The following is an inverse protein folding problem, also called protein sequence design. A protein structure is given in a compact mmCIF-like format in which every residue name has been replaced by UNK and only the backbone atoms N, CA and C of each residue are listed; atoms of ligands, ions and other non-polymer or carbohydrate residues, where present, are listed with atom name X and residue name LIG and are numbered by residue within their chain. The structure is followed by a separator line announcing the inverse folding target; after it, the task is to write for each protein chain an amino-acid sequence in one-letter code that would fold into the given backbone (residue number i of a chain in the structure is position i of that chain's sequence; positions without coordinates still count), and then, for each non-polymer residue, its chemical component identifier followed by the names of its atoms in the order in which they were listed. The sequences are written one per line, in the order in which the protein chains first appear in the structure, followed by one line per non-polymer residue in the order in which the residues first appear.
data_IF_788846314973
#
_entry.id   IF_788846314973
#
_cell.length_a   1.000
_cell.length_b   1.000
_cell.length_c   1.000
_cell.angle_alpha   90.00
_cell.angle_beta   90.00
_cell.angle_gamma   90.00
#
_symmetry.space_group_name_H-M   'P 1'
#
loop_
_entity.id
_entity.type
_entity.pdbx_description
1 polymer ?
#
# COMPACT_ATOMS: atom_id res chain seq x y z
N UNK A 1 -7.41 -13.06 2.29
CA UNK A 1 -9.08 -12.08 3.05
C UNK A 1 -8.06 -11.00 3.30
N UNK A 2 -9.41 -9.68 3.14
CA UNK A 2 -9.31 -8.50 3.35
C UNK A 2 -10.32 -8.58 5.37
N UNK A 3 -9.45 -8.35 6.05
CA UNK A 3 -10.65 -7.83 7.41
C UNK A 3 -10.02 -6.69 8.18
N UNK A 4 -11.25 -6.06 8.30
CA UNK A 4 -11.16 -4.30 8.70
C UNK A 4 -11.06 -4.48 10.72
N UNK A 5 -9.15 -4.52 10.53
CA UNK A 5 -9.26 -4.31 11.97
C UNK A 5 -9.43 -3.46 13.21
N UNK A 6 -9.58 -2.60 12.46
CA UNK A 6 -9.56 -1.11 13.38
C UNK A 6 -9.93 -0.05 12.89
N UNK A 7 -10.63 0.82 13.04
CA UNK A 7 -10.75 2.58 12.23
C UNK A 7 -10.99 3.79 13.24
N UNK A 8 -9.57 3.59 13.35
CA UNK A 8 -9.61 4.88 14.40
C UNK A 8 -10.06 6.43 14.01
N UNK A 9 -10.39 7.32 12.85
CA UNK A 9 -10.61 7.71 12.44
C UNK A 9 -11.55 7.57 10.90
N UNK A 10 -11.97 8.73 10.35
CA UNK A 10 -12.41 8.39 8.61
C UNK A 10 -11.36 8.88 7.84
N UNK A 11 -10.08 8.82 8.30
CA UNK A 11 -8.48 8.83 7.59
C UNK A 11 -8.06 7.66 7.93
N UNK A 12 -7.73 6.82 9.09
CA UNK A 12 -7.53 5.89 9.08
C UNK A 12 -7.58 4.57 9.36
N UNK A 13 -7.93 3.63 8.06
CA UNK A 13 -7.99 2.41 8.18
C UNK A 13 -7.16 1.03 8.71
N UNK A 14 -6.98 0.38 9.36
CA UNK A 14 -6.14 -1.03 9.69
C UNK A 14 -6.86 -2.52 8.80
N UNK A 15 -6.59 -2.79 8.04
CA UNK A 15 -6.44 -3.96 7.63
C UNK A 15 -5.35 -5.21 7.59
N UNK A 16 -6.01 -6.22 8.19
CA UNK A 16 -5.60 -8.23 8.00
C UNK A 16 -5.87 -8.32 6.11
N UNK A 17 -4.40 -8.77 5.94
CA UNK A 17 -4.67 -9.23 4.78
C UNK A 17 -3.89 -10.71 4.34
N UNK A 18 -4.45 -11.43 4.19
CA UNK A 18 -3.75 -13.36 3.75
C UNK A 18 -3.14 -13.51 2.16
N UNK A 19 -2.57 -13.09 1.46
CA UNK A 19 -2.46 -13.13 -0.01
C UNK A 19 -0.89 -13.55 -0.17
N UNK A 20 -0.75 -14.53 -1.26
CA UNK A 20 0.61 -14.96 -1.28
C UNK A 20 1.53 -14.34 -2.41
N UNK A 21 0.90 -12.90 -2.83
CA UNK A 21 1.83 -12.33 -4.04
C UNK A 21 1.23 -10.84 -3.82
N UNK A 22 2.63 -10.48 -4.60
CA UNK A 22 2.27 -8.76 -4.07
C UNK A 22 1.64 -7.93 -5.25
N UNK A 23 1.06 -8.51 -6.02
CA UNK A 23 0.40 -7.96 -7.34
C UNK A 23 -1.68 -8.15 -6.57
N UNK A 24 -1.41 -9.56 -6.12
CA UNK A 24 -3.05 -10.26 -5.33
C UNK A 24 -3.38 -8.94 -4.55
N UNK A 25 -2.13 -9.09 -3.54
CA UNK A 25 -1.90 -8.16 -2.25
C UNK A 25 -2.38 -6.81 -2.61
N UNK A 26 -1.85 -5.97 -3.50
CA UNK A 26 -2.24 -4.40 -3.94
C UNK A 26 -3.40 -4.75 -4.62
N UNK A 27 -4.28 -5.39 -5.06
CA UNK A 27 -5.54 -5.26 -5.86
C UNK A 27 -6.80 -5.11 -4.78
N UNK A 28 -6.00 -6.08 -3.73
CA UNK A 28 -7.05 -5.96 -2.24
C UNK A 28 -6.97 -4.92 -1.63
N UNK A 29 -5.65 -4.16 -1.68
CA UNK A 29 -5.40 -3.07 -0.74
C UNK A 29 -6.24 -2.08 -1.80
N UNK A 30 -6.12 -2.06 -2.78
CA UNK A 30 -6.77 -0.76 -3.48
C UNK A 30 -8.39 -1.15 -3.62
N UNK A 31 -8.96 -2.33 -3.61
CA UNK A 31 -10.73 -2.52 -3.30
C UNK A 31 -10.66 -1.59 -1.80
N UNK A 32 -10.16 -2.28 -1.25
CA UNK A 32 -10.53 -1.43 0.37
C UNK A 32 -10.12 0.25 0.44
N UNK A 33 -9.27 0.37 -0.60
CA UNK A 33 -9.42 1.87 -0.58
C UNK A 33 -10.54 2.39 -1.33
N UNK A 34 -10.71 1.46 -2.46
CA UNK A 34 -11.99 2.30 -3.27
C UNK A 34 -13.39 1.74 -2.93
N UNK A 35 -13.88 0.80 -2.25
CA UNK A 35 -14.98 0.70 -0.98
C UNK A 35 -14.97 2.11 -0.16
N UNK A 36 -13.71 2.25 0.48
CA UNK A 36 -14.05 3.33 1.17
C UNK A 36 -13.83 4.50 1.10
N UNK A 37 -13.82 4.93 -0.29
CA UNK A 37 -14.39 6.12 -1.17
C UNK A 37 -12.50 6.94 -1.18
N UNK A 38 -11.84 6.45 -0.91
CA UNK A 38 -10.55 7.11 -0.96
C UNK A 38 -10.03 7.73 -1.87
N UNK A 39 -10.10 6.81 -3.12
CA UNK A 39 -9.65 6.06 -4.63
C UNK A 39 -10.80 6.18 -5.46
N UNK A 40 -10.18 6.57 -6.66
CA UNK A 40 -10.75 6.47 -7.68
C UNK A 40 -10.62 4.71 -8.24
N UNK A 41 -11.32 4.08 -9.11
CA UNK A 41 -11.27 2.73 -9.49
C UNK A 41 -9.60 2.47 -10.20
N UNK A 42 -9.48 3.83 -10.76
CA UNK A 42 -7.80 3.37 -11.64
C UNK A 42 -7.05 3.38 -11.24
N UNK A 43 -6.97 3.76 -9.51
CA UNK A 43 -5.86 3.35 -8.27
C UNK A 43 -5.68 2.18 -8.61
N UNK A 44 -6.41 1.33 -8.55
CA UNK A 44 -5.67 -0.07 -8.85
C UNK A 44 -4.95 -0.53 -9.74
N UNK A 45 -5.01 -0.42 -11.09
CA UNK A 45 -4.07 -0.58 -11.90
C UNK A 45 -2.39 0.19 -11.85
N UNK A 46 -2.89 1.39 -11.43
CA UNK A 46 -1.81 2.74 -11.33
C UNK A 46 -1.00 2.00 -10.53
N UNK A 47 -1.67 1.56 -9.12
CA UNK A 47 -0.21 1.44 -8.03
C UNK A 47 -0.24 -0.08 -8.16
N UNK A 48 -0.06 -0.84 -8.86
CA UNK A 48 0.38 -2.05 -9.49
C UNK A 48 1.40 -1.66 -10.77
N UNK A 49 1.01 -0.90 -11.83
CA UNK A 49 1.70 -1.04 -12.33
C UNK A 49 3.08 0.35 -11.61
N UNK A 50 2.79 1.06 -11.21
CA UNK A 50 4.10 2.06 -10.12
C UNK A 50 4.89 1.26 -9.14
N UNK A 51 4.24 -0.03 -8.35
CA UNK A 51 5.00 -0.96 -8.04
C UNK A 51 6.35 -1.39 -8.57
N UNK A 52 6.11 -2.43 -9.98
CA UNK A 52 7.10 -2.68 -10.73
C UNK A 52 8.01 -1.84 -11.35
N UNK A 53 7.73 -0.69 -11.28
CA UNK A 53 8.95 0.52 -11.59
C UNK A 53 9.49 1.18 -10.87
N UNK A 54 8.87 1.17 -9.67
CA UNK A 54 9.24 2.03 -8.69
C UNK A 54 8.88 0.82 -7.28
N UNK A 55 9.84 0.11 -6.64
CA UNK A 55 9.52 -0.32 -6.06
C UNK A 55 9.60 -0.01 -4.56
N UNK A 56 8.83 0.18 -3.57
CA UNK A 56 8.56 0.15 -2.34
C UNK A 56 9.10 -0.23 -0.97
N UNK A 57 9.79 -1.96 -0.98
CA UNK A 57 10.00 -2.52 0.13
C UNK A 57 11.25 -2.03 0.71
N UNK A 58 10.99 -1.67 1.92
CA UNK A 58 11.77 -1.00 2.95
C UNK A 58 12.27 -1.56 3.91
N UNK A 59 13.52 -2.28 4.63
CA UNK A 59 14.00 -2.64 5.31
C UNK A 59 14.07 -1.80 6.43
N UNK A 60 13.49 -2.28 7.47
CA UNK A 60 13.99 -1.66 9.11
C UNK A 60 14.14 -2.76 9.85
N UNK A 61 14.46 -2.05 11.22
CA UNK A 61 15.00 -3.13 12.42
C UNK A 61 13.39 -3.53 12.66
N UNK A 62 14.49 -4.75 12.66
CA UNK A 62 12.54 -5.88 12.65
C UNK A 62 11.76 -6.69 11.96
N UNK A 63 11.41 -5.94 11.39
CA UNK A 63 10.47 -6.33 10.37
C UNK A 63 10.46 -5.20 9.08
N UNK A 64 10.17 -5.58 7.62
CA UNK A 64 10.47 -5.35 6.59
C UNK A 64 8.85 -4.54 6.16
N UNK A 65 8.70 -3.12 5.73
CA UNK A 65 7.70 -2.67 4.86
C UNK A 65 7.73 -2.56 3.92
N UNK A 66 6.65 -2.03 3.14
CA UNK A 66 6.31 -1.68 2.07
C UNK A 66 5.08 -0.38 1.66
N UNK A 67 5.60 0.23 0.88
CA UNK A 67 4.66 1.68 1.00
C UNK A 67 3.87 1.96 -0.22
N UNK A 68 3.67 1.34 -0.88
CA UNK A 68 2.84 1.32 -2.22
C UNK A 68 1.83 2.44 -2.36
N UNK A 69 1.95 3.03 -3.29
CA UNK A 69 1.28 4.63 -3.65
C UNK A 69 1.13 4.62 -5.21
N UNK A 70 0.61 6.02 -5.61
CA UNK A 70 0.61 6.29 -6.89
C UNK A 70 0.25 7.43 -6.83
N UNK A 71 0.10 8.46 -8.08
CA UNK A 71 -0.32 9.77 -8.50
C UNK A 71 -1.42 10.28 -7.76
N UNK A 72 -2.11 11.03 -7.19
CA UNK A 72 -2.57 11.61 -6.56
C UNK A 72 -4.05 11.91 -7.31
N UNK A 73 -3.61 11.61 -8.89
CA UNK A 73 -4.85 12.27 -9.90
C UNK A 73 -5.90 10.90 -9.59
N UNK A 74 -5.80 9.76 -8.89
CA UNK A 74 -6.54 8.91 -8.62
C UNK A 74 -7.05 8.68 -7.39
N UNK A 75 -6.84 9.83 -6.54
CA UNK A 75 -7.29 10.25 -5.48
C UNK A 75 -8.70 10.85 -5.08
N UNK A 76 -9.58 10.24 -4.35
CA UNK A 76 -10.83 10.82 -3.77
C UNK A 76 -11.05 11.94 -3.08
N UNK A 77 -10.06 11.24 -1.71
CA UNK A 77 -9.91 12.42 -0.74
C UNK A 77 -8.37 12.08 0.55
N UNK A 78 -7.94 12.50 1.18
CA UNK A 78 -6.62 11.92 1.92
C UNK A 78 -7.44 10.61 2.58
N UNK A 79 -6.42 9.46 3.04
CA UNK A 79 -6.39 8.37 3.70
C UNK A 79 -5.37 8.06 4.01
N UNK A 80 -5.47 7.10 4.76
CA UNK A 80 -4.03 6.23 4.97
C UNK A 80 -4.59 4.96 5.36
N UNK A 81 -4.12 3.83 5.10
CA UNK A 81 -4.05 2.58 5.07
C UNK A 81 -2.91 1.92 5.60
N UNK A 82 -3.15 0.88 6.64
CA UNK A 82 -2.35 -0.01 7.25
C UNK A 82 -2.23 -1.10 6.91
N UNK A 83 -1.38 -1.95 6.29
CA UNK A 83 -2.64 -3.33 6.21
C UNK A 83 -1.30 -4.31 7.16
N UNK A 84 -1.52 -5.62 7.61
CA UNK A 84 -0.72 -6.40 8.45
C UNK A 84 -1.39 -7.47 7.58
N UNK A 85 0.07 -8.27 6.96
CA UNK A 85 0.22 -9.44 6.25
C UNK A 85 0.01 -10.59 7.22
N UNK A 86 -0.43 -11.39 7.35
CA UNK A 86 -1.09 -12.80 8.09
C UNK A 86 0.07 -13.71 7.61
N UNK A 87 0.82 -13.81 6.30
CA UNK A 87 2.27 -14.68 5.96
C UNK A 87 2.91 -13.09 5.36
N UNK A 88 4.15 -12.93 5.40
CA UNK A 88 4.83 -12.12 4.36
C UNK A 88 5.00 -12.33 2.59
N UNK A 89 5.07 -11.39 2.25
CA UNK A 89 5.01 -10.97 0.83
C UNK A 89 6.03 -10.62 0.05
N UNK A 90 6.52 -11.28 -0.80
CA UNK A 90 7.74 -10.76 -1.05
C UNK A 90 7.57 -9.56 -2.19
N UNK A 91 8.48 -8.48 -1.64
CA UNK A 91 8.56 -7.03 -2.64
C UNK A 91 9.92 -6.70 -2.46
N UNK A 92 10.38 -6.18 -3.61
CA UNK A 92 11.64 -5.37 -4.60
C UNK A 92 12.00 -4.35 -3.20
N UNK A 93 13.12 -4.34 -3.22
CA UNK A 93 13.76 -2.85 -2.25
C UNK A 93 13.72 -1.96 -3.04
N UNK A 94 13.27 -0.44 -2.35
CA UNK A 94 13.41 0.54 -3.08
C UNK A 94 14.97 1.12 -3.35
N UNK A 95 15.13 1.86 -4.62
CA UNK A 95 16.13 1.56 -5.02
C UNK A 95 16.79 0.38 -5.02
N UNK A 96 16.76 -0.54 -5.16
CA UNK A 96 17.72 -1.56 -5.17
C UNK A 96 17.21 -2.90 -6.03
N UNK A 97 17.99 -2.80 -6.82
CA UNK A 97 17.54 -3.87 -8.16
C UNK A 97 17.68 -4.97 -8.05
N UNK A 98 16.69 -5.84 -8.24
CA UNK A 98 16.74 -7.19 -8.06
C UNK A 98 17.41 -8.05 -6.22
N UNK A 99 17.15 -6.66 -5.86
CA UNK A 99 16.67 -6.96 -3.71
C UNK A 99 15.72 -7.49 -3.10
N UNK A 100 14.95 -8.26 -3.15
CA UNK A 100 13.95 -8.80 -2.29
C UNK A 100 13.91 -8.89 -0.91
N UNK A 101 12.48 -8.14 -0.49
CA UNK A 101 12.20 -8.70 0.67
C UNK A 101 10.70 -9.36 1.49
N UNK A 102 10.76 -10.19 1.89
CA UNK A 102 9.92 -10.59 2.93
C UNK A 102 9.08 -9.57 3.72
N UNK A 103 8.10 -8.83 3.29
CA UNK A 103 7.16 -7.67 4.03
C UNK A 103 6.08 -8.10 4.69
N UNK A 104 6.26 -7.75 6.15
CA UNK A 104 5.09 -8.15 6.72
C UNK A 104 4.16 -6.91 7.30
N UNK A 105 3.95 -6.11 7.10
CA UNK A 105 3.19 -4.55 7.22
C UNK A 105 3.42 -3.80 5.60
N UNK A 106 2.47 -3.59 5.29
CA UNK A 106 2.50 -2.17 4.37
C UNK A 106 1.36 -1.17 4.82
N UNK A 107 1.98 -0.05 4.53
CA UNK A 107 1.57 1.53 4.52
C UNK A 107 1.05 1.97 3.34
N UNK A 108 0.02 2.45 2.81
CA UNK A 108 -0.10 3.34 1.71
C UNK A 108 -1.22 4.55 2.11
N UNK A 109 -0.60 5.69 1.79
CA UNK A 109 -1.07 7.10 1.71
C UNK A 109 -1.99 7.17 0.71
N UNK A 110 -3.34 7.74 0.98
CA UNK A 110 -4.26 8.36 -0.25
C UNK A 110 -3.93 9.87 -0.43
N UNK A 111 -3.15 10.27 -1.35
CA UNK A 111 -2.91 11.80 -0.87
C UNK A 111 -3.40 13.24 -2.36
N UNK A 112 -3.93 14.17 -2.20
CA UNK A 112 -4.47 14.80 -3.25
C UNK A 112 -3.28 15.74 -3.05
N UNK A 113 -2.47 16.05 -2.50
CA UNK A 113 -1.39 16.87 -2.32
C UNK A 113 -0.37 15.71 -2.51
N UNK A 114 0.41 16.08 -3.71
CA UNK A 114 1.76 15.64 -4.19
C UNK A 114 2.48 15.94 -3.39
N UNK A 115 2.50 17.02 -2.73
CA UNK A 115 3.62 16.94 -1.45
C UNK A 115 3.26 16.49 -0.91
N UNK A 116 2.38 15.92 0.04
CA UNK A 116 2.54 15.42 1.03
C UNK A 116 2.97 13.53 0.80
N UNK A 117 3.44 13.20 -0.21
CA UNK A 117 4.06 12.33 -0.68
C UNK A 117 5.51 12.15 -0.59
N UNK A 118 6.33 13.28 -0.67
CA UNK A 118 7.79 13.90 -0.68
C UNK A 118 8.03 13.90 0.93
N UNK A 119 6.99 13.00 1.68
CA UNK A 119 7.75 13.18 3.48
C UNK A 119 8.96 13.24 3.84
N UNK A 120 9.64 14.83 3.74
CA UNK A 120 11.02 14.70 3.94
C UNK A 120 11.21 15.05 5.27
#
# INVERSE_FOLDING_TARGET
MNKLLRKETQKFLYYSFDEDDKETLLAKMSEVLIDAEFVHPSYQQAVIERERIFPTGLPTKGINVAIPHTDSIHVKKEGFLVGVLEKPVTFEMMASKDVFLEVELIFTLASIDPHELSLS
#
